data_IF_366209339820
#
_entry.id   IF_366209339820
#
_cell.length_a   1.000
_cell.length_b   1.000
_cell.length_c   1.000
_cell.angle_alpha   90.00
_cell.angle_beta   90.00
_cell.angle_gamma   90.00
#
_symmetry.space_group_name_H-M   'P 1'
#
loop_
_entity.id
_entity.type
_entity.pdbx_description
1 polymer ?
#
# COMPACT_ATOMS: atom_id res chain seq x y z
N UNK A 1 48.83 34.86 4.30
CA UNK A 1 47.11 34.66 4.03
C UNK A 1 46.81 33.41 4.29
N UNK A 2 47.46 32.79 3.40
CA UNK A 2 47.16 31.20 2.81
C UNK A 2 46.82 30.38 3.91
N UNK A 3 48.10 30.11 4.65
CA UNK A 3 48.19 29.58 5.65
C UNK A 3 47.47 29.07 7.01
N UNK A 4 46.47 30.28 6.99
CA UNK A 4 45.37 30.36 8.16
C UNK A 4 44.46 29.92 7.89
N UNK A 5 44.17 29.97 5.78
CA UNK A 5 42.77 29.32 5.79
C UNK A 5 42.59 27.86 6.00
N UNK A 6 44.16 27.37 5.21
CA UNK A 6 44.43 25.95 5.46
C UNK A 6 44.24 25.48 6.69
N UNK A 7 44.84 25.84 8.42
CA UNK A 7 44.49 25.64 9.32
C UNK A 7 43.31 25.42 9.73
N UNK A 8 42.50 26.57 9.51
CA UNK A 8 41.00 26.75 10.06
C UNK A 8 40.03 25.41 9.15
N UNK A 9 40.58 25.26 7.93
CA UNK A 9 39.54 24.08 7.01
C UNK A 9 40.04 22.74 7.70
N UNK A 10 41.19 22.36 8.27
CA UNK A 10 41.73 21.54 8.81
C UNK A 10 41.24 21.41 10.14
N UNK A 11 41.37 22.34 10.98
CA UNK A 11 40.12 21.89 12.30
C UNK A 11 38.94 22.13 12.23
N UNK A 12 38.61 22.65 11.25
CA UNK A 12 37.03 22.49 10.70
C UNK A 12 36.24 21.02 10.46
N UNK A 13 37.72 20.27 9.63
CA UNK A 13 37.56 19.10 9.29
C UNK A 13 37.88 17.93 10.35
N UNK A 14 38.55 18.19 11.35
CA UNK A 14 38.35 17.67 12.46
C UNK A 14 37.17 17.55 13.18
N UNK A 15 36.59 18.56 13.33
CA UNK A 15 34.87 18.58 13.89
C UNK A 15 33.97 17.63 13.14
N UNK A 16 34.13 17.57 11.78
CA UNK A 16 33.31 16.72 10.95
C UNK A 16 33.44 15.15 11.15
N UNK A 17 33.95 14.45 12.09
CA UNK A 17 34.29 13.29 12.41
C UNK A 17 33.48 12.37 12.73
N UNK A 18 32.30 11.88 11.48
CA UNK A 18 31.24 10.96 11.47
C UNK A 18 31.49 10.08 12.85
N UNK A 19 29.80 10.08 13.10
CA UNK A 19 29.18 9.15 14.18
C UNK A 19 29.57 8.04 13.89
N UNK A 20 29.85 7.43 15.10
CA UNK A 20 30.40 5.51 14.92
C UNK A 20 29.19 4.92 14.50
N UNK A 21 29.32 4.11 13.91
CA UNK A 21 28.08 3.43 13.45
C UNK A 21 26.81 2.45 14.31
N UNK A 22 27.57 2.36 15.80
CA UNK A 22 26.51 1.77 16.54
C UNK A 22 25.83 2.92 17.03
N UNK A 23 26.55 4.43 17.30
CA UNK A 23 25.38 5.55 17.53
C UNK A 23 24.39 5.83 16.28
N UNK A 24 24.83 5.13 15.35
CA UNK A 24 23.80 5.23 13.81
C UNK A 24 23.11 4.82 13.96
N UNK A 25 22.89 3.24 14.63
CA UNK A 25 22.16 2.51 14.74
C UNK A 25 20.84 2.56 15.57
N UNK A 26 21.27 2.72 16.72
CA UNK A 26 20.66 3.39 17.46
C UNK A 26 19.57 4.79 17.65
N UNK A 27 19.68 5.71 16.52
CA UNK A 27 18.53 6.52 16.27
C UNK A 27 17.61 5.94 15.89
N UNK A 28 16.18 6.51 16.43
CA UNK A 28 14.78 5.97 16.35
C UNK A 28 14.59 5.86 14.79
N UNK A 29 14.48 6.88 14.15
CA UNK A 29 14.85 7.09 12.62
C UNK A 29 15.14 5.26 11.92
N UNK A 30 16.16 5.54 12.23
CA UNK A 30 16.98 4.24 11.46
C UNK A 30 16.21 2.86 11.55
N UNK A 31 15.66 2.79 13.24
CA UNK A 31 15.30 1.45 13.51
C UNK A 31 13.95 1.65 13.16
N UNK A 32 12.96 2.50 13.09
CA UNK A 32 11.57 2.36 11.99
C UNK A 32 11.81 2.71 10.60
N UNK A 33 12.95 2.96 10.07
CA UNK A 33 13.30 2.75 8.35
C UNK A 33 13.67 0.92 8.04
N UNK A 34 14.11 0.08 9.61
CA UNK A 34 14.49 -1.00 8.97
C UNK A 34 13.24 -2.00 9.45
N UNK A 35 12.41 -1.49 10.28
CA UNK A 35 11.66 -2.57 11.02
C UNK A 35 10.49 -2.25 9.39
N UNK A 36 10.14 -0.83 8.77
CA UNK A 36 9.18 -0.62 7.40
C UNK A 36 10.07 -1.57 6.40
N UNK A 37 11.19 -1.27 6.32
CA UNK A 37 11.69 -2.21 5.04
C UNK A 37 11.40 -4.00 5.72
N UNK A 38 11.51 -4.21 6.64
CA UNK A 38 11.30 -5.89 6.90
C UNK A 38 9.49 -6.12 6.74
N UNK A 39 9.04 -4.89 7.14
CA UNK A 39 7.48 -4.93 6.58
C UNK A 39 7.21 -5.02 5.56
N UNK A 40 7.82 -3.75 4.87
CA UNK A 40 7.49 -3.93 3.20
C UNK A 40 7.80 -5.01 2.50
N UNK A 41 9.35 -5.99 2.86
CA UNK A 41 9.25 -7.14 1.79
C UNK A 41 8.50 -8.19 2.96
N UNK A 42 8.06 -8.25 3.37
CA UNK A 42 7.04 -9.35 4.34
C UNK A 42 5.80 -9.17 3.77
N UNK A 43 5.33 -8.06 3.82
CA UNK A 43 4.01 -7.83 3.09
C UNK A 43 3.73 -8.44 1.78
N UNK A 44 2.42 -9.69 1.75
CA UNK A 44 1.83 -10.59 1.19
C UNK A 44 1.58 -9.82 -0.12
N UNK A 45 2.38 -10.57 -1.12
CA UNK A 45 1.81 -9.72 -2.82
C UNK A 45 0.90 -9.36 -2.93
N UNK A 46 0.71 -8.35 -3.67
CA UNK A 46 -0.98 -7.86 -3.93
C UNK A 46 -1.52 -8.78 -5.04
N UNK A 47 -3.41 -9.48 -4.60
CA UNK A 47 -3.45 -10.38 -5.17
C UNK A 47 -3.69 -9.87 -6.84
N UNK A 48 -2.97 -10.64 -7.85
CA UNK A 48 -3.08 -10.44 -8.94
C UNK A 48 -4.45 -10.61 -9.94
N UNK A 49 -4.98 -11.57 -9.36
CA UNK A 49 -6.61 -12.14 -9.71
C UNK A 49 -7.34 -12.57 -8.76
N UNK A 50 -8.60 -13.04 -9.18
CA UNK A 50 -9.72 -13.54 -8.10
C UNK A 50 -9.20 -14.75 -7.42
N UNK A 51 -8.68 -15.27 -7.34
CA UNK A 51 -8.07 -16.58 -6.75
C UNK A 51 -7.74 -16.99 -5.64
N UNK A 52 -8.30 -16.14 -4.48
CA UNK A 52 -8.44 -15.89 -2.83
C UNK A 52 -9.58 -16.33 -2.27
N UNK A 53 -9.73 -16.76 -0.94
CA UNK A 53 -10.98 -17.02 0.09
C UNK A 53 -10.94 -15.96 0.58
N UNK A 54 -12.54 -15.32 0.23
CA UNK A 54 -13.08 -14.33 0.84
C UNK A 54 -13.42 -14.41 2.33
N UNK A 55 -12.95 -13.63 3.05
CA UNK A 55 -13.22 -14.07 4.16
C UNK A 55 -14.25 -12.63 4.79
N UNK A 56 -15.96 -13.60 4.95
CA UNK A 56 -17.10 -12.29 4.90
C UNK A 56 -17.19 -11.98 6.31
N UNK A 57 -16.10 -12.68 7.21
CA UNK A 57 -16.38 -12.29 8.25
C UNK A 57 -16.24 -10.75 8.77
N UNK A 58 -15.21 -10.27 7.45
CA UNK A 58 -15.17 -8.62 7.84
C UNK A 58 -15.64 -7.63 6.49
N UNK A 59 -16.86 -8.48 6.44
CA UNK A 59 -17.67 -7.44 5.41
C UNK A 59 -19.22 -7.25 6.20
N UNK A 60 -19.42 -6.10 5.49
CA UNK A 60 -20.72 -5.71 6.35
C UNK A 60 -22.10 -6.77 6.24
N UNK A 61 -22.94 -6.91 6.63
CA UNK A 61 -23.73 -8.18 6.17
C UNK A 61 -24.79 -7.83 5.22
N UNK A 62 -24.92 -9.22 4.77
CA UNK A 62 -25.55 -8.84 3.41
C UNK A 62 -25.21 -7.91 2.18
N UNK A 63 -23.96 -7.30 2.37
CA UNK A 63 -23.03 -6.49 1.32
C UNK A 63 -22.31 -7.61 0.45
N UNK A 64 -22.18 -8.65 0.18
CA UNK A 64 -21.81 -9.39 -0.93
C UNK A 64 -23.28 -9.85 -1.27
N UNK A 65 -23.32 -9.75 -2.47
CA UNK A 65 -24.64 -10.20 -3.25
C UNK A 65 -24.36 -11.63 -3.67
N UNK A 66 -23.42 -11.74 -4.16
CA UNK A 66 -23.07 -13.03 -5.64
C UNK A 66 -21.50 -13.29 -5.69
N UNK A 67 -21.26 -14.44 -5.34
CA UNK A 67 -19.95 -14.92 -5.70
C UNK A 67 -20.16 -15.69 -7.04
N UNK A 68 -19.48 -15.65 -8.31
CA UNK A 68 -19.98 -16.42 -9.69
C UNK A 68 -19.07 -16.26 -10.79
N UNK A 69 -18.90 -17.52 -11.18
CA UNK A 69 -17.72 -17.42 -12.42
C UNK A 69 -18.87 -17.43 -13.71
N UNK A 70 -18.40 -16.47 -14.65
CA UNK A 70 -18.68 -16.14 -16.27
C UNK A 70 -18.23 -15.88 -16.76
N UNK A 71 -17.76 -16.77 -18.01
CA UNK A 71 -16.73 -16.45 -18.88
C UNK A 71 -15.34 -17.56 -18.65
N UNK A 72 -15.62 -18.41 -17.17
CA UNK A 72 -13.90 -18.73 -16.65
C UNK A 72 -13.06 -17.95 -16.05
N UNK A 73 -13.68 -16.82 -15.60
CA UNK A 73 -13.48 -15.56 -14.76
C UNK A 73 -14.60 -15.60 -13.60
N UNK A 74 -13.60 -15.77 -12.10
CA UNK A 74 -14.74 -15.59 -11.26
C UNK A 74 -15.22 -13.88 -10.87
N UNK A 75 -16.40 -13.41 -10.53
CA UNK A 75 -16.48 -12.23 -10.17
C UNK A 75 -17.39 -12.35 -8.88
N UNK A 76 -16.81 -11.05 -8.18
CA UNK A 76 -17.56 -10.64 -6.57
C UNK A 76 -18.55 -9.37 -6.72
N UNK A 77 -19.64 -9.64 -6.46
CA UNK A 77 -20.77 -8.89 -6.50
C UNK A 77 -21.30 -8.16 -5.26
N UNK A 78 -20.56 -6.97 -5.21
CA UNK A 78 -20.73 -5.90 -3.45
C UNK A 78 -22.05 -5.13 -4.26
N UNK A 79 -22.45 -4.78 -2.72
CA UNK A 79 -23.76 -3.74 -3.41
C UNK A 79 -24.76 -3.49 -1.88
N UNK A 80 -24.87 -2.37 -1.87
CA UNK A 80 -26.00 -1.83 -0.78
C UNK A 80 -27.59 -1.95 -1.36
N UNK A 81 -28.07 -2.61 -0.82
CA UNK A 81 -29.65 -2.41 -1.06
C UNK A 81 -30.23 -1.08 -1.44
N UNK A 82 -29.99 -0.08 -1.07
CA UNK A 82 -29.76 1.48 -1.74
C UNK A 82 -29.30 1.19 -3.08
N UNK A 83 -27.90 0.68 -3.26
CA UNK A 83 -27.54 0.92 -4.75
C UNK A 83 -28.42 0.01 -5.75
N UNK A 84 -29.03 -1.09 -5.18
CA UNK A 84 -29.70 -1.75 -6.19
C UNK A 84 -31.32 -1.15 -6.64
N UNK A 85 -31.70 -0.65 -4.81
CA UNK A 85 -32.98 0.06 -5.59
C UNK A 85 -33.06 0.90 -6.57
N UNK A 86 -31.59 2.19 -6.51
CA UNK A 86 -30.99 3.06 -7.58
C UNK A 86 -31.10 2.28 -8.77
N UNK A 87 -30.29 1.41 -8.82
CA UNK A 87 -30.37 0.49 -10.10
C UNK A 87 -31.04 -0.07 -10.63
N UNK A 88 -31.71 -1.07 -9.69
CA UNK A 88 -33.90 -1.30 -10.43
C UNK A 88 -34.60 0.40 -10.86
N UNK A 89 -34.34 1.55 -10.61
CA UNK A 89 -35.08 2.41 -11.12
C UNK A 89 -34.30 3.10 -12.02
N UNK A 90 -32.76 2.91 -12.30
CA UNK A 90 -32.57 3.17 -13.09
C UNK A 90 -32.95 2.66 -14.51
N UNK A 91 -33.95 3.27 -15.44
CA UNK A 91 -34.32 2.38 -16.28
C UNK A 91 -33.16 2.29 -17.59
N UNK A 92 -32.72 1.09 -17.96
CA UNK A 92 -32.13 0.74 -19.26
C UNK A 92 -30.43 1.55 -19.71
N UNK A 93 -29.60 1.08 -19.43
CA UNK A 93 -28.11 1.09 -19.99
C UNK A 93 -28.00 -0.02 -21.53
N UNK A 94 -28.91 -1.10 -20.67
CA UNK A 94 -28.64 -2.12 -21.36
C UNK A 94 -28.90 -2.83 -22.96
N UNK A 95 -29.86 -1.78 -23.10
CA UNK A 95 -30.56 -1.76 -24.41
C UNK A 95 -29.80 -1.22 -25.31
N UNK A 96 -28.45 -1.47 -25.53
CA UNK A 96 -27.41 -1.12 -27.11
C UNK A 96 -26.75 -2.18 -26.87
N UNK A 97 -27.00 -3.88 -27.08
CA UNK A 97 -25.85 -3.83 -27.83
C UNK A 97 -27.05 -5.16 -28.48
N UNK A 98 -27.63 -4.55 -29.56
CA UNK A 98 -27.87 -5.85 -30.32
C UNK A 98 -27.09 -5.78 -31.82
N UNK A 99 -26.60 -7.01 -31.96
CA UNK A 99 -25.48 -7.74 -33.29
C UNK A 99 -24.09 -7.95 -32.11
#
# INVERSE_FOLDING_TARGET
>A
MAAKITAHVKAKAVEDIFKPAPAIVDEPEFIARQANRLRQRLRPKEPVDLDFRLEEEHLPEAFLKSDLTVNGRRHLVFATDEQLDYLSRAKDVVHRRNI
#
